data_IF_633770548038
#
_entry.id   IF_633770548038
#
_cell.length_a   1.000
_cell.length_b   1.000
_cell.length_c   1.000
_cell.angle_alpha   90.00
_cell.angle_beta   90.00
_cell.angle_gamma   90.00
#
_symmetry.space_group_name_H-M   'P 1'
#
loop_
_entity.id
_entity.type
_entity.pdbx_description
1 polymer ?
#
# COMPACT_ATOMS: atom_id res chain seq x y z
N UNK A 1 9.89 17.87 -26.99
CA UNK A 1 9.23 17.60 -25.47
C UNK A 1 9.98 16.29 -24.70
N UNK A 2 11.14 15.40 -25.48
CA UNK A 2 11.58 14.26 -25.61
C UNK A 2 12.58 14.87 -24.03
N UNK A 3 13.51 15.86 -24.05
CA UNK A 3 14.45 16.34 -23.55
C UNK A 3 14.34 15.98 -22.12
N UNK A 4 13.16 16.55 -21.50
CA UNK A 4 12.97 16.70 -20.08
C UNK A 4 12.21 15.37 -19.80
N UNK A 5 12.11 14.49 -20.01
CA UNK A 5 11.56 12.84 -19.71
C UNK A 5 13.10 12.29 -19.41
N UNK A 6 14.05 11.97 -20.26
CA UNK A 6 15.75 11.67 -20.57
C UNK A 6 16.31 12.52 -19.22
N UNK A 7 15.99 13.61 -19.08
CA UNK A 7 16.54 14.29 -17.80
C UNK A 7 16.60 13.53 -15.77
N UNK A 8 14.91 13.33 -16.27
CA UNK A 8 14.23 12.82 -15.58
C UNK A 8 14.80 11.71 -14.89
N UNK A 9 14.42 10.51 -16.10
CA UNK A 9 15.45 9.23 -15.69
C UNK A 9 16.63 8.90 -15.05
N UNK A 10 17.48 10.05 -15.90
CA UNK A 10 19.04 10.32 -15.84
C UNK A 10 19.19 10.82 -14.11
N UNK A 11 18.43 11.62 -13.76
CA UNK A 11 18.61 11.80 -12.55
C UNK A 11 17.93 10.90 -11.24
N UNK A 12 16.99 10.31 -11.38
CA UNK A 12 16.82 8.84 -10.64
C UNK A 12 17.78 8.08 -10.61
N UNK A 13 18.09 7.47 -12.06
CA UNK A 13 19.36 6.52 -11.91
C UNK A 13 20.65 7.25 -10.98
N UNK A 14 21.01 8.80 -11.22
CA UNK A 14 22.13 9.27 -10.31
C UNK A 14 21.78 8.56 -8.44
N UNK A 15 20.77 9.39 -8.19
CA UNK A 15 19.97 9.09 -6.95
C UNK A 15 20.28 7.35 -6.88
N UNK A 16 19.38 6.48 -7.80
CA UNK A 16 19.97 4.74 -7.58
C UNK A 16 21.04 5.07 -7.04
N UNK A 17 22.25 5.19 -8.22
CA UNK A 17 23.85 4.61 -7.62
C UNK A 17 24.18 5.37 -6.72
N UNK A 18 23.77 6.38 -6.36
CA UNK A 18 24.62 7.24 -5.24
C UNK A 18 23.87 6.65 -3.77
N UNK A 19 22.96 5.78 -3.81
CA UNK A 19 22.38 4.92 -2.60
C UNK A 19 22.38 4.07 -3.08
N UNK A 20 23.02 3.03 -3.65
CA UNK A 20 23.66 2.08 -3.74
C UNK A 20 24.85 1.64 -3.66
N UNK A 21 26.01 3.01 -3.26
CA UNK A 21 27.13 3.05 -3.16
C UNK A 21 27.94 2.48 -1.92
N UNK A 22 27.28 2.41 -1.12
CA UNK A 22 27.35 1.16 0.10
C UNK A 22 27.21 -0.02 -0.49
N UNK A 23 27.12 -0.59 -1.30
CA UNK A 23 27.08 -2.32 -1.60
C UNK A 23 27.60 -3.05 -3.09
N UNK A 24 28.44 -2.80 -3.20
CA UNK A 24 29.16 -3.20 -4.50
C UNK A 24 28.84 -3.91 -5.50
N UNK A 25 27.97 -5.34 -4.94
CA UNK A 25 27.85 -6.34 -5.76
C UNK A 25 26.27 -5.81 -5.82
N UNK A 26 25.35 -5.13 -5.13
CA UNK A 26 24.00 -4.62 -5.70
C UNK A 26 24.06 -3.64 -6.78
N UNK A 27 25.18 -2.28 -6.70
CA UNK A 27 25.68 -1.25 -7.79
C UNK A 27 25.88 -2.10 -8.89
N UNK A 28 26.75 -3.21 -9.04
CA UNK A 28 27.38 -4.47 -10.70
C UNK A 28 25.93 -4.80 -10.84
N UNK A 29 25.39 -5.07 -10.32
CA UNK A 29 23.73 -5.88 -10.52
C UNK A 29 22.58 -4.91 -11.15
N UNK A 30 22.90 -4.13 -10.75
CA UNK A 30 22.03 -2.85 -10.96
C UNK A 30 22.45 -1.96 -12.97
N UNK A 31 24.06 -2.18 -13.12
CA UNK A 31 24.76 -1.14 -13.71
C UNK A 31 24.25 -2.68 -14.99
N UNK A 32 24.43 -4.25 -15.00
CA UNK A 32 24.47 -4.88 -15.87
C UNK A 32 22.98 -5.06 -16.43
N UNK A 33 21.88 -5.08 -15.26
CA UNK A 33 20.40 -4.57 -15.86
C UNK A 33 20.19 -3.36 -16.94
N UNK A 34 21.22 -2.49 -16.77
CA UNK A 34 20.91 -0.96 -17.29
C UNK A 34 21.44 -1.50 -18.85
N UNK A 35 22.45 -1.94 -18.50
CA UNK A 35 23.17 -2.47 -19.73
C UNK A 35 22.50 -3.43 -20.97
N UNK A 36 21.89 -4.08 -20.44
CA UNK A 36 20.92 -5.18 -20.81
C UNK A 36 19.34 -4.42 -21.23
N UNK A 37 18.92 -3.84 -20.76
CA UNK A 37 18.19 -2.84 -21.09
C UNK A 37 17.95 -1.83 -22.48
N UNK A 38 19.12 -1.17 -22.39
CA UNK A 38 19.39 -0.36 -23.13
C UNK A 38 19.50 -1.06 -24.90
N UNK A 39 19.51 -2.41 -25.24
CA UNK A 39 19.86 -3.28 -26.41
C UNK A 39 18.25 -3.68 -26.43
N UNK A 40 17.24 -3.42 -25.86
CA UNK A 40 15.80 -3.38 -25.74
C UNK A 40 14.84 -2.69 -26.81
N UNK A 41 15.45 -1.37 -26.93
CA UNK A 41 14.65 -0.19 -27.47
C UNK A 41 14.50 0.33 -28.40
N UNK A 42 14.20 -1.17 -29.40
CA UNK A 42 14.17 -0.82 -30.97
C UNK A 42 13.30 -1.49 -31.70
N UNK A 43 11.56 -1.33 -31.11
CA UNK A 43 10.32 -1.61 -31.98
C UNK A 43 9.42 -1.20 -31.81
N UNK A 44 8.86 -0.09 -32.90
CA UNK A 44 7.98 0.76 -32.72
C UNK A 44 6.37 0.81 -32.39
N UNK A 45 5.90 1.84 -31.86
CA UNK A 45 4.97 2.76 -32.25
C UNK A 45 3.87 2.43 -33.00
N UNK A 46 2.35 2.31 -32.57
CA UNK A 46 1.43 2.97 -33.40
C UNK A 46 -0.18 2.88 -32.79
N UNK A 47 -0.90 3.87 -31.60
CA UNK A 47 -1.57 4.40 -32.28
C UNK A 47 -3.22 3.89 -32.19
N UNK A 48 -4.47 4.38 -31.13
CA UNK A 48 -5.26 5.88 -31.64
C UNK A 48 -6.06 6.40 -30.70
N UNK A 49 -6.77 7.09 -30.98
CA UNK A 49 -7.35 8.13 -29.99
C UNK A 49 -8.97 8.42 -29.10
N UNK A 50 -9.31 8.85 -28.98
CA UNK A 50 -10.69 9.33 -28.59
C UNK A 50 -11.76 8.55 -27.69
N UNK A 51 -12.48 8.98 -26.81
CA UNK A 51 -12.80 11.04 -26.66
C UNK A 51 -13.59 10.79 -24.87
N UNK A 52 -13.36 12.30 -24.63
CA UNK A 52 -15.01 12.86 -23.89
C UNK A 52 -15.93 11.91 -22.72
N UNK A 53 -16.47 12.50 -21.47
CA UNK A 53 -15.70 13.69 -21.04
C UNK A 53 -17.04 14.21 -20.10
N UNK A 54 -17.17 15.03 -18.88
CA UNK A 54 -18.16 15.47 -18.16
C UNK A 54 -17.72 15.45 -16.47
N UNK A 55 -17.57 16.35 -15.78
CA UNK A 55 -17.61 16.80 -14.42
C UNK A 55 -19.30 17.22 -13.72
N UNK A 56 -19.03 16.85 -12.75
CA UNK A 56 -19.96 16.78 -11.59
C UNK A 56 -19.52 17.04 -10.28
N UNK A 57 -19.23 18.06 -9.88
CA UNK A 57 -19.02 18.98 -9.01
C UNK A 57 -19.86 19.11 -7.80
N UNK A 58 -19.86 17.94 -6.52
CA UNK A 58 -21.02 17.51 -5.73
C UNK A 58 -20.73 19.03 -4.52
N UNK A 59 -21.00 19.91 -4.01
CA UNK A 59 -20.50 20.78 -3.05
C UNK A 59 -21.15 19.95 -1.62
N UNK A 60 -20.37 19.77 -0.70
CA UNK A 60 -20.97 19.30 0.53
C UNK A 60 -20.25 20.01 1.36
N UNK A 61 -21.41 20.62 2.82
CA UNK A 61 -21.35 21.24 3.75
C UNK A 61 -20.36 20.43 5.23
N UNK A 62 -20.12 21.78 5.82
CA UNK A 62 -19.14 20.62 6.86
C UNK A 62 -19.66 19.87 8.08
N UNK A 63 -19.45 18.75 8.05
CA UNK A 63 -20.28 17.92 9.15
C UNK A 63 -19.49 17.98 10.35
N UNK A 64 -19.95 18.76 11.10
CA UNK A 64 -19.88 18.75 12.94
C UNK A 64 -19.18 17.42 13.67
N UNK A 65 -17.62 17.81 13.81
CA UNK A 65 -17.07 16.98 15.19
C UNK A 65 -18.25 16.22 15.71
N UNK A 66 -18.31 15.21 15.88
CA UNK A 66 -19.39 14.47 16.82
C UNK A 66 -18.32 13.50 17.34
N UNK A 67 -18.55 13.87 19.28
CA UNK A 67 -17.75 13.12 20.46
C UNK A 67 -17.75 11.80 20.23
N UNK A 68 -16.32 11.48 20.92
CA UNK A 68 -16.11 10.00 20.41
C UNK A 68 -17.35 9.37 21.62
N UNK A 69 -17.96 8.11 20.91
CA UNK A 69 -18.69 7.91 21.77
C UNK A 69 -18.73 6.40 22.78
N UNK A 70 -17.22 6.22 22.76
CA UNK A 70 -16.25 5.39 23.78
C UNK A 70 -14.98 5.81 24.33
N UNK A 71 -14.85 5.14 25.72
CA UNK A 71 -13.31 4.72 25.97
C UNK A 71 -12.39 4.49 24.74
N UNK A 72 -12.91 3.90 24.46
CA UNK A 72 -12.26 2.52 23.58
C UNK A 72 -12.43 2.67 22.31
N UNK A 73 -12.82 3.69 21.85
CA UNK A 73 -13.15 4.49 20.45
C UNK A 73 -11.73 5.02 19.93
N UNK A 74 -11.85 4.33 18.64
CA UNK A 74 -10.85 5.14 18.09
C UNK A 74 -10.80 6.75 17.74
N UNK A 75 -9.96 7.53 18.16
CA UNK A 75 -9.73 8.48 18.03
C UNK A 75 -8.40 8.79 17.26
N UNK A 76 -8.48 9.23 15.76
CA UNK A 76 -7.07 9.61 15.03
C UNK A 76 -6.52 10.45 15.29
N UNK A 77 -5.46 10.81 15.71
CA UNK A 77 -4.39 12.22 15.45
C UNK A 77 -4.72 13.13 14.47
N UNK A 78 -4.44 14.54 14.55
CA UNK A 78 -4.41 15.25 13.07
C UNK A 78 -3.33 14.70 11.57
N UNK A 79 -2.41 14.03 12.21
CA UNK A 79 -1.21 13.54 11.14
C UNK A 79 -1.96 12.33 10.58
N UNK A 80 -2.66 11.32 11.28
CA UNK A 80 -3.42 10.25 10.79
C UNK A 80 -5.04 10.60 10.40
N UNK A 81 -5.36 11.64 10.51
CA UNK A 81 -6.77 12.11 9.83
C UNK A 81 -6.21 12.57 8.20
N UNK A 82 -5.46 13.92 8.41
CA UNK A 82 -4.82 14.18 7.19
C UNK A 82 -4.39 12.92 6.26
N UNK A 83 -3.54 12.27 6.17
CA UNK A 83 -3.39 10.99 5.67
C UNK A 83 -4.81 10.46 5.08
N UNK A 84 -5.72 10.26 6.04
CA UNK A 84 -6.83 8.98 5.51
C UNK A 84 -7.17 9.91 4.72
N UNK A 85 -7.67 11.31 5.07
CA UNK A 85 -8.66 12.28 3.82
C UNK A 85 -8.10 12.10 2.47
N UNK A 86 -6.10 12.48 1.93
CA UNK A 86 -5.99 12.03 0.97
C UNK A 86 -5.78 10.81 0.71
N UNK A 87 -5.36 9.59 1.29
CA UNK A 87 -5.28 8.68 0.78
C UNK A 87 -6.91 7.91 0.48
N UNK A 88 -7.88 7.80 1.22
CA UNK A 88 -8.52 7.36 0.67
C UNK A 88 -9.84 7.73 0.01
N UNK A 89 -10.55 6.61 -1.03
CA UNK A 89 -11.25 6.76 -1.82
C UNK A 89 -12.30 8.00 -1.62
N UNK A 90 -13.11 8.43 -2.42
CA UNK A 90 -14.16 9.63 -2.24
C UNK A 90 -15.36 8.92 -0.90
N UNK A 91 -15.19 7.56 -1.61
CA UNK A 91 -16.89 7.08 -0.94
C UNK A 91 -16.31 6.55 0.60
N UNK A 92 -15.23 6.75 1.17
CA UNK A 92 -15.06 6.17 2.77
C UNK A 92 -14.83 8.16 3.24
N UNK A 93 -13.74 8.40 2.55
CA UNK A 93 -13.40 10.22 3.27
C UNK A 93 -14.84 10.42 4.36
N UNK A 94 -14.60 11.15 5.21
CA UNK A 94 -15.43 12.12 6.09
C UNK A 94 -16.00 10.95 6.81
N UNK A 95 -15.98 9.47 6.89
CA UNK A 95 -16.47 8.14 8.00
C UNK A 95 -15.71 8.63 9.39
N UNK A 96 -17.07 8.65 10.11
CA UNK A 96 -16.68 8.40 11.19
C UNK A 96 -15.50 7.18 11.92
N UNK A 97 -14.44 7.67 11.98
CA UNK A 97 -12.94 6.65 11.89
C UNK A 97 -13.44 5.40 12.59
N UNK A 98 -13.93 5.25 13.66
CA UNK A 98 -14.64 3.75 14.64
C UNK A 98 -15.01 3.02 13.52
N UNK A 99 -16.28 3.51 12.82
CA UNK A 99 -17.76 3.09 11.81
C UNK A 99 -16.54 2.65 10.33
N UNK A 100 -15.70 3.42 10.35
CA UNK A 100 -14.41 3.13 9.23
C UNK A 100 -13.72 1.49 9.65
N UNK A 101 -13.20 1.98 11.01
CA UNK A 101 -12.58 0.31 11.40
C UNK A 101 -13.77 -0.79 11.09
N UNK A 102 -14.72 -0.49 11.46
CA UNK A 102 -15.77 -1.69 12.44
C UNK A 102 -16.02 -1.85 10.86
N UNK A 103 -16.44 -0.96 9.68
CA UNK A 103 -16.71 -1.44 8.15
C UNK A 103 -16.10 -2.18 7.73
N UNK A 104 -14.55 -2.35 8.08
CA UNK A 104 -13.45 -3.62 7.34
C UNK A 104 -13.54 -4.60 7.77
N UNK A 105 -14.56 -5.12 8.88
CA UNK A 105 -14.67 -6.63 9.42
C UNK A 105 -15.33 -8.01 8.50
N UNK A 106 -16.50 -6.63 8.34
CA UNK A 106 -17.51 -7.73 6.97
C UNK A 106 -17.24 -7.06 5.41
N UNK A 107 -16.18 -6.67 5.20
CA UNK A 107 -15.58 -6.01 4.18
C UNK A 107 -15.50 -7.61 2.91
N UNK A 108 -16.08 -7.89 2.02
CA UNK A 108 -15.44 -8.69 0.89
C UNK A 108 -14.44 -8.01 -0.16
N UNK A 109 -14.05 -6.96 0.48
CA UNK A 109 -12.62 -6.23 -0.06
C UNK A 109 -11.07 -6.48 1.00
N UNK A 110 -11.75 -6.89 2.40
CA UNK A 110 -10.69 -7.52 3.18
C UNK A 110 -10.66 -9.43 3.24
N UNK A 111 -9.71 -9.43 2.19
CA UNK A 111 -9.59 -10.48 2.29
C UNK A 111 -8.37 -10.94 3.15
N UNK A 112 -8.05 -10.72 4.00
CA UNK A 112 -6.63 -10.62 5.33
C UNK A 112 -7.72 -10.86 6.30
N UNK A 113 -6.96 -11.10 7.54
CA UNK A 113 -7.40 -11.39 9.16
C UNK A 113 -7.66 -9.99 9.56
N UNK A 114 -8.87 -9.22 9.82
CA UNK A 114 -8.85 -8.19 9.49
C UNK A 114 -9.25 -7.72 11.59
N UNK A 115 -7.91 -7.62 11.89
CA UNK A 115 -7.37 -7.37 13.34
C UNK A 115 -7.91 -6.22 13.84
N UNK A 116 -8.32 -5.72 15.17
CA UNK A 116 -8.46 -4.35 15.73
C UNK A 116 -7.26 -3.25 15.50
N UNK A 117 -5.92 -3.74 16.04
CA UNK A 117 -4.67 -2.69 15.88
C UNK A 117 -4.18 -2.52 14.18
N UNK A 118 -4.87 -3.85 13.18
CA UNK A 118 -4.36 -3.58 11.56
C UNK A 118 -5.32 -2.41 11.33
N UNK A 119 -6.40 -2.61 11.69
CA UNK A 119 -7.60 -1.52 11.22
C UNK A 119 -7.04 -0.03 11.58
N UNK A 120 -6.99 0.13 12.64
CA UNK A 120 -6.72 1.32 12.73
C UNK A 120 -5.45 1.70 12.34
N UNK A 121 -4.73 0.98 12.14
CA UNK A 121 -3.31 1.50 11.30
C UNK A 121 -3.34 1.92 9.68
N UNK A 122 -4.33 0.91 9.08
CA UNK A 122 -4.20 0.87 8.30
C UNK A 122 -5.75 2.19 7.75
N UNK A 123 -6.32 2.78 8.64
CA UNK A 123 -6.70 4.31 8.67
C UNK A 123 -5.79 5.58 7.98
N UNK A 124 -4.33 5.31 8.47
CA UNK A 124 -3.54 6.41 7.53
C UNK A 124 -2.19 4.93 7.00
N UNK A 125 -2.40 4.19 6.78
CA UNK A 125 -1.88 3.34 6.16
C UNK A 125 -0.29 3.23 6.59
N UNK A 126 -0.11 2.97 8.12
CA UNK A 126 0.82 2.84 8.94
C UNK A 126 2.03 1.72 8.38
N UNK A 127 3.01 1.89 7.60
CA UNK A 127 3.64 0.62 7.58
C UNK A 127 4.96 0.63 7.86
N UNK A 128 5.94 -0.19 7.57
CA UNK A 128 6.92 -0.77 8.26
C UNK A 128 7.40 -0.29 9.73
N UNK A 129 8.06 0.42 9.94
CA UNK A 129 8.31 1.34 11.64
C UNK A 129 7.02 1.22 12.33
N UNK A 130 6.05 2.07 11.78
CA UNK A 130 5.07 1.99 12.12
C UNK A 130 3.51 1.44 12.49
N UNK A 131 3.80 0.20 11.69
CA UNK A 131 3.68 -1.49 13.01
C UNK A 131 3.10 -2.20 11.54
N UNK A 132 2.65 -1.75 10.74
CA UNK A 132 2.48 -2.23 9.59
C UNK A 132 3.17 -2.84 8.17
N UNK A 133 3.00 -4.17 7.68
CA UNK A 133 4.39 -4.87 6.89
C UNK A 133 2.88 -5.45 6.00
N UNK A 134 3.60 -5.17 4.51
CA UNK A 134 2.86 -6.46 3.31
C UNK A 134 2.33 -7.70 3.55
N UNK A 135 2.54 -8.38 4.78
CA UNK A 135 2.69 -9.56 4.72
C UNK A 135 1.19 -9.64 6.33
N UNK A 136 1.33 -8.58 6.75
CA UNK A 136 -0.39 -8.61 7.51
C UNK A 136 -1.71 -8.52 6.06
N UNK A 137 -1.64 -8.99 5.11
CA UNK A 137 -2.19 -8.66 3.73
C UNK A 137 -2.18 -10.25 3.78
N UNK A 138 -1.33 -11.31 4.32
CA UNK A 138 -1.74 -12.90 3.52
C UNK A 138 -3.00 -13.16 3.87
N UNK A 139 -3.81 -14.37 2.55
CA UNK A 139 -5.08 -14.06 2.47
C UNK A 139 -5.21 -15.14 3.74
N UNK A 140 -6.48 -14.49 4.03
CA UNK A 140 -7.48 -14.89 4.86
C UNK A 140 -8.59 -16.36 4.28
N UNK A 141 -8.19 -17.16 4.30
CA UNK A 141 -8.95 -18.29 3.50
C UNK A 141 -10.16 -18.53 4.13
N UNK A 142 -11.36 -18.62 3.45
CA UNK A 142 -12.78 -18.72 4.04
C UNK A 142 -13.23 -20.05 5.17
N UNK A 143 -12.47 -20.76 5.07
CA UNK A 143 -12.18 -21.71 6.45
C UNK A 143 -11.25 -21.28 7.28
N UNK A 144 -10.80 -20.50 7.23
CA UNK A 144 -9.90 -19.71 8.27
C UNK A 144 -10.68 -18.82 9.13
N UNK A 145 -11.49 -17.90 8.07
CA UNK A 145 -12.02 -16.80 8.19
C UNK A 145 -13.52 -17.56 8.83
N UNK A 146 -14.24 -18.23 8.96
CA UNK A 146 -15.37 -19.87 9.55
C UNK A 146 -14.20 -19.61 10.95
N UNK A 147 -13.11 -20.57 11.09
CA UNK A 147 -12.93 -20.87 12.66
C UNK A 147 -12.45 -19.72 13.55
N UNK A 148 -11.89 -18.55 12.67
CA UNK A 148 -11.25 -17.27 13.69
C UNK A 148 -13.03 -17.08 13.93
N UNK A 149 -13.71 -16.80 13.25
CA UNK A 149 -15.29 -17.05 14.20
C UNK A 149 -15.61 -17.54 14.67
N UNK A 150 -15.73 -18.99 14.78
CA UNK A 150 -16.20 -20.17 15.45
C UNK A 150 -15.41 -20.21 16.70
N UNK A 151 -14.26 -19.28 16.99
CA UNK A 151 -13.44 -18.95 18.20
C UNK A 151 -13.83 -17.76 18.92
N UNK A 152 -14.80 -16.98 18.47
CA UNK A 152 -15.17 -15.41 18.94
C UNK A 152 -14.33 -14.62 18.72
N UNK A 153 -14.14 -14.49 17.16
CA UNK A 153 -13.45 -13.32 16.38
C UNK A 153 -12.28 -12.69 17.30
N UNK A 154 -12.56 -11.15 16.91
CA UNK A 154 -11.54 -10.03 17.64
C UNK A 154 -12.74 -9.36 18.12
N UNK A 155 -12.01 -8.45 19.31
CA UNK A 155 -12.90 -7.30 19.78
C UNK A 155 -13.29 -5.98 19.41
N UNK A 156 -13.81 -5.60 18.20
CA UNK A 156 -13.69 -4.48 17.61
C UNK A 156 -14.92 -3.51 18.19
N UNK A 157 -15.19 -3.80 19.62
CA UNK A 157 -15.53 -2.56 20.82
C UNK A 157 -14.31 -2.05 21.33
N UNK A 158 -12.77 -2.53 21.32
CA UNK A 158 -11.45 -2.00 21.60
C UNK A 158 -10.82 -1.61 20.71
N UNK A 159 -10.89 -0.58 19.71
CA UNK A 159 -10.28 0.15 19.04
C UNK A 159 -8.80 1.00 19.48
N UNK A 160 -8.64 1.20 21.03
CA UNK A 160 -7.38 1.88 21.31
C UNK A 160 -6.55 1.61 21.08
N UNK A 161 -5.29 1.90 21.42
CA UNK A 161 -3.65 1.70 20.77
C UNK A 161 -3.49 0.24 21.52
N UNK A 162 -4.01 0.15 22.74
CA UNK A 162 -3.63 -1.22 23.29
C UNK A 162 -4.46 -2.67 22.74
N UNK A 163 -5.30 -2.22 21.15
CA UNK A 163 -6.43 -3.10 20.35
C UNK A 163 -5.44 -4.19 19.87
N UNK A 164 -6.04 -5.16 20.03
CA UNK A 164 -5.48 -6.73 19.78
C UNK A 164 -4.75 -5.90 18.11
N UNK A 165 -3.38 -6.60 17.89
CA UNK A 165 -2.27 -6.33 17.09
C UNK A 165 -1.36 -7.57 17.15
N UNK A 166 -1.59 -8.35 16.66
CA UNK A 166 -0.46 -9.61 15.98
C UNK A 166 0.54 -9.21 14.81
N UNK A 167 1.71 -9.37 15.04
CA UNK A 167 2.96 -9.43 14.26
C UNK A 167 2.72 -10.50 13.09
N UNK A 168 2.98 -9.83 12.17
CA UNK A 168 2.87 -10.79 10.61
C UNK A 168 3.50 -11.58 10.45
N UNK A 169 2.81 -12.72 10.16
CA UNK A 169 4.28 -13.79 10.03
C UNK A 169 5.18 -13.48 8.91
N UNK A 170 6.43 -13.36 9.21
CA UNK A 170 7.68 -13.43 8.39
C UNK A 170 7.01 -13.94 7.13
N UNK A 171 7.67 -13.77 5.71
CA UNK A 171 6.97 -14.59 4.22
C UNK A 171 8.15 -15.24 4.39
N UNK A 172 8.40 -16.82 4.12
CA UNK A 172 9.42 -17.36 3.53
C UNK A 172 9.69 -17.64 2.15
N UNK A 173 8.86 -16.94 1.24
CA UNK A 173 9.32 -17.04 -0.09
C UNK A 173 8.70 -16.21 -0.95
N UNK A 174 9.09 -15.79 -1.98
CA UNK A 174 8.55 -14.48 -2.90
C UNK A 174 6.79 -14.51 -3.38
N UNK A 175 6.40 -15.67 -3.58
CA UNK A 175 4.97 -16.11 -3.56
C UNK A 175 3.83 -15.60 -2.65
N UNK A 176 4.59 -15.89 -1.40
CA UNK A 176 3.62 -15.25 0.05
C UNK A 176 3.88 -13.85 -0.39
N UNK A 177 4.45 -13.16 -0.61
CA UNK A 177 4.54 -11.73 -1.03
C UNK A 177 3.74 -10.94 -1.78
N UNK A 178 4.08 -11.78 -2.95
CA UNK A 178 2.99 -11.50 -4.20
C UNK A 178 1.68 -11.38 -4.06
N UNK A 179 1.30 -12.94 -3.32
CA UNK A 179 0.04 -12.72 -3.08
C UNK A 179 -0.61 -12.07 -1.90
N UNK A 180 0.07 -11.55 -0.78
CA UNK A 180 -0.18 -10.38 0.16
C UNK A 180 -0.07 -9.17 -0.67
N UNK A 181 0.46 -8.90 -1.51
CA UNK A 181 0.60 -7.80 -2.12
C UNK A 181 -0.59 -7.70 -3.16
N UNK A 182 -1.45 -8.54 -3.69
CA UNK A 182 -2.75 -8.82 -4.63
C UNK A 182 -3.66 -8.84 -3.64
N UNK A 183 -3.56 -9.10 -2.44
CA UNK A 183 -4.91 -9.09 -1.59
C UNK A 183 -4.74 -7.57 -1.03
N UNK A 184 -3.84 -6.90 -0.69
CA UNK A 184 -3.55 -5.79 -0.54
C UNK A 184 -4.15 -4.87 -1.61
N UNK A 185 -4.04 -5.33 -2.81
CA UNK A 185 -4.43 -4.45 -4.07
C UNK A 185 -5.62 -4.43 -3.61
N UNK A 186 -6.38 -5.89 -3.95
CA UNK A 186 -8.07 -5.86 -3.51
C UNK A 186 -8.62 -5.13 -2.45
N UNK A 187 -8.24 -4.42 -1.26
CA UNK A 187 -8.17 -3.73 -0.91
C UNK A 187 -8.00 -2.21 -0.62
N UNK A 188 -6.95 -1.81 -1.47
CA UNK A 188 -6.48 -0.36 -1.81
C UNK A 188 -7.68 -0.17 -2.93
N UNK A 189 -7.86 -0.91 -4.22
CA UNK A 189 -9.38 -0.69 -4.76
C UNK A 189 -10.60 0.38 -4.60
N UNK A 190 -11.11 -1.36 -3.33
CA UNK A 190 -11.89 -0.80 -2.30
C UNK A 190 -11.69 0.40 -1.84
N UNK A 191 -10.75 0.64 -0.55
CA UNK A 191 -10.97 1.97 0.16
C UNK A 191 -9.70 3.21 -0.14
N UNK A 192 -8.90 3.08 -1.38
CA UNK A 192 -8.03 3.78 -1.41
C UNK A 192 -8.26 4.82 -2.61
N UNK A 193 -7.45 5.94 -2.83
CA UNK A 193 -7.20 7.08 -3.94
C UNK A 193 -6.52 6.31 -5.15
N UNK A 194 -6.39 6.40 -6.59
CA UNK A 194 -6.46 6.17 -7.83
C UNK A 194 -4.74 5.67 -7.82
N UNK A 195 -3.79 6.97 -7.31
CA UNK A 195 -2.37 6.86 -7.15
C UNK A 195 -1.77 5.98 -6.35
N UNK A 196 -2.67 5.41 -4.45
CA UNK A 196 -1.83 4.31 -3.85
C UNK A 196 -2.60 3.15 -4.94
N UNK A 197 -3.68 3.34 -5.51
CA UNK A 197 -4.22 1.89 -6.36
C UNK A 197 -3.28 1.86 -7.77
N UNK A 198 -2.46 2.84 -8.14
CA UNK A 198 -1.91 2.68 -9.37
C UNK A 198 -0.06 2.36 -8.41
N UNK A 199 0.14 2.35 -7.78
CA UNK A 199 1.66 2.56 -6.95
C UNK A 199 1.47 1.02 -7.00
N UNK A 200 0.22 0.35 -5.81
CA UNK A 200 0.10 -0.65 -6.00
C UNK A 200 0.12 -1.93 -7.00
N UNK A 201 -0.36 -1.30 -7.87
CA UNK A 201 -0.62 -2.20 -9.02
C UNK A 201 0.57 -2.41 -9.90
N UNK A 202 1.58 -1.19 -9.53
CA UNK A 202 3.06 -1.39 -9.80
C UNK A 202 3.98 -2.43 -9.28
N UNK A 203 3.62 -2.53 -7.56
CA UNK A 203 3.95 -3.47 -7.03
C UNK A 203 4.17 -5.05 -7.32
N UNK A 204 2.71 -5.31 -7.81
CA UNK A 204 2.11 -6.48 -7.97
C UNK A 204 2.97 -6.98 -9.78
N UNK A 205 2.16 -6.07 -10.11
CA UNK A 205 3.16 -6.26 -12.14
C UNK A 205 5.37 -6.67 -12.03
N UNK A 206 5.80 -6.05 -11.34
CA UNK A 206 7.19 -5.81 -11.02
C UNK A 206 7.82 -7.56 -10.21
N UNK A 207 6.53 -7.83 -9.25
CA UNK A 207 6.88 -8.88 -8.31
C UNK A 207 6.39 -10.27 -9.26
N UNK A 208 5.11 -9.88 -9.91
CA UNK A 208 4.87 -11.08 -10.90
C UNK A 208 5.32 -11.48 -11.81
N UNK A 209 5.86 -10.33 -12.85
CA UNK A 209 6.53 -10.33 -14.31
C UNK A 209 8.01 -10.65 -13.75
N UNK A 210 8.47 -9.75 -12.75
CA UNK A 210 9.85 -10.34 -12.86
C UNK A 210 10.67 -10.62 -11.59
N UNK A 211 9.61 -10.51 -10.65
CA UNK A 211 10.85 -11.36 -9.21
C UNK A 211 10.22 -12.77 -8.55
N UNK A 212 9.14 -13.34 -9.44
CA UNK A 212 8.71 -14.41 -9.38
C UNK A 212 9.46 -15.40 -10.57
N UNK A 213 10.41 -15.43 -11.28
CA UNK A 213 10.60 -16.11 -12.25
C UNK A 213 12.37 -16.03 -12.21
N UNK A 214 12.81 -15.70 -10.79
CA UNK A 214 14.28 -16.34 -10.50
C UNK A 214 14.17 -16.43 -8.83
N UNK A 215 15.00 -17.32 -8.35
CA UNK A 215 14.94 -17.99 -6.99
C UNK A 215 15.83 -16.86 -6.23
N UNK A 216 14.85 -16.62 -4.70
CA UNK A 216 15.34 -15.88 -3.68
C UNK A 216 15.37 -16.50 -2.63
N UNK A 217 16.37 -16.51 -2.07
CA UNK A 217 16.43 -17.05 -0.48
C UNK A 217 15.86 -15.97 0.62
N UNK A 218 15.51 -16.55 1.86
CA UNK A 218 14.74 -15.88 2.85
C UNK A 218 15.29 -14.49 3.08
N UNK A 219 16.61 -14.06 3.35
CA UNK A 219 17.05 -13.08 3.52
C UNK A 219 16.63 -12.07 2.43
N UNK A 220 16.74 -12.46 1.31
CA UNK A 220 16.45 -11.64 -0.33
C UNK A 220 14.60 -11.48 0.19
N UNK A 221 13.97 -12.44 0.66
CA UNK A 221 12.44 -12.68 0.45
C UNK A 221 12.28 -11.20 1.67
N UNK A 222 12.88 -11.18 2.74
CA UNK A 222 12.74 -10.32 4.20
C UNK A 222 12.69 -8.82 3.59
N UNK A 223 14.17 -8.81 2.57
CA UNK A 223 14.84 -7.33 1.81
C UNK A 223 13.34 -6.80 0.80
N UNK A 224 12.57 -7.97 0.42
CA UNK A 224 11.93 -7.41 -0.65
C UNK A 224 10.43 -6.93 0.01
N UNK A 225 9.97 -7.79 1.20
CA UNK A 225 9.19 -7.24 2.32
C UNK A 225 9.17 -5.87 2.78
N UNK A 226 10.50 -6.04 3.33
CA UNK A 226 11.01 -4.25 4.01
C UNK A 226 11.11 -3.29 2.71
N UNK A 227 11.33 -3.29 1.38
CA UNK A 227 11.03 -2.78 0.37
C UNK A 227 9.95 -1.97 0.25
N UNK A 228 9.14 -2.86 0.31
CA UNK A 228 7.76 -2.44 -0.42
C UNK A 228 6.99 -1.47 0.70
N UNK A 229 7.21 -2.57 2.18
CA UNK A 229 6.74 -1.38 3.01
C UNK A 229 7.35 -0.23 3.12
N UNK A 230 8.37 -0.02 3.09
CA UNK A 230 9.28 1.64 2.32
C UNK A 230 8.63 2.10 1.15
N UNK A 231 8.31 1.57 0.42
CA UNK A 231 7.45 2.59 -0.21
C UNK A 231 5.96 3.14 0.04
N UNK A 232 5.74 2.14 0.95
CA UNK A 232 3.76 2.75 1.44
C UNK A 232 4.28 3.46 2.24
N UNK A 233 5.44 3.49 3.04
CA UNK A 233 5.46 4.75 3.93
C UNK A 233 5.59 5.79 3.41
N UNK A 234 6.26 6.03 2.31
CA UNK A 234 7.03 7.17 1.67
C UNK A 234 5.47 7.19 1.05
N UNK A 235 5.08 7.12 0.50
CA UNK A 235 3.43 7.50 0.21
C UNK A 235 2.73 7.94 1.15
N UNK A 236 2.54 7.39 2.11
CA UNK A 236 2.23 7.85 3.85
C UNK A 236 2.86 8.94 3.90
N UNK A 237 3.90 8.89 4.20
CA UNK A 237 5.17 10.67 4.26
C UNK A 237 4.39 11.53 3.20
N UNK A 238 4.03 11.35 1.99
CA UNK A 238 4.08 12.48 0.80
C UNK A 238 2.13 12.65 1.18
N UNK A 239 1.65 11.53 1.62
CA UNK A 239 0.17 11.96 2.12
C UNK A 239 -0.18 12.85 3.60
N UNK A 240 1.13 12.98 4.45
CA UNK A 240 1.29 13.29 5.20
C UNK A 240 1.42 15.22 5.33
N UNK A 241 2.49 14.70 4.46
CA UNK A 241 3.46 16.55 4.30
C UNK A 241 2.00 17.26 3.40
N UNK A 242 1.11 17.02 2.91
CA UNK A 242 0.63 17.61 1.21
C UNK A 242 1.36 17.19 -0.07
N UNK A 243 2.06 16.80 -0.24
CA UNK A 243 2.86 16.78 -1.16
C UNK A 243 2.16 16.10 -2.26
N UNK A 244 2.91 16.40 -3.73
CA UNK A 244 2.18 15.00 -5.04
C UNK A 244 2.23 13.41 -4.46
N UNK A 245 1.04 12.75 -4.58
CA UNK A 245 0.92 11.06 -4.60
C UNK A 245 1.45 10.67 -5.66
N UNK A 246 1.90 11.06 -6.95
CA UNK A 246 2.22 10.30 -7.88
C UNK A 246 3.36 10.05 -8.14
N UNK A 247 4.36 11.11 -7.42
CA UNK A 247 6.14 10.57 -7.29
C UNK A 247 6.57 9.43 -7.17
#
# INVERSE_FOLDING_TARGET
MTTQRQRTALDQDALIVEKLSGDPELLDRFLQVREASGKHSGIAREGNRRSTDLDAEEKRAPEKRVAPTSKYGFVPREDQQRVHERATAVRHKGKQPTAFCKGLIRSKHVKFKPLPGVCTRLFDLQFGSSGLSICHFALLSQDDRMAWHAEGGSNFDNLSASAESSAAKPATSVNEVVDAARVFLTYTREYCCAELVERVERIVELTEETLMRVKWSEVEVASLVYWINDLLEEFRGAAENGDDLRQ
#
